data_IF_143662450798
#
_entry.id   IF_143662450798
#
_cell.length_a   1.000
_cell.length_b   1.000
_cell.length_c   1.000
_cell.angle_alpha   90.00
_cell.angle_beta   90.00
_cell.angle_gamma   90.00
#
_symmetry.space_group_name_H-M   'P 1'
#
loop_
_entity.id
_entity.type
_entity.pdbx_description
1 polymer ?
#
# COMPACT_ATOMS: atom_id res chain seq x y z
N UNK A 1 -5.65 1.40 -20.59
CA UNK A 1 -5.14 2.59 -21.23
C UNK A 1 -3.71 2.77 -20.54
N UNK A 2 -3.06 3.45 -21.53
CA UNK A 2 -1.64 3.32 -20.63
C UNK A 2 -0.92 5.26 -21.26
N UNK A 3 -0.27 6.31 -20.13
CA UNK A 3 0.33 7.06 -20.35
C UNK A 3 1.64 7.02 -20.21
N UNK A 4 2.58 7.69 -20.79
CA UNK A 4 3.94 7.84 -21.04
C UNK A 4 4.11 8.67 -20.23
N UNK A 5 5.57 9.13 -19.91
CA UNK A 5 6.61 9.89 -18.66
C UNK A 5 5.89 11.29 -19.26
N UNK A 6 5.48 12.32 -18.48
CA UNK A 6 5.57 13.96 -18.10
C UNK A 6 6.27 14.05 -16.70
N UNK A 7 5.86 15.37 -16.70
CA UNK A 7 6.02 16.38 -15.29
C UNK A 7 5.35 16.15 -14.51
N UNK A 8 3.93 16.70 -14.84
CA UNK A 8 2.73 16.14 -14.12
C UNK A 8 1.94 15.84 -14.32
N UNK A 9 1.46 14.54 -13.69
CA UNK A 9 -0.10 13.63 -13.91
C UNK A 9 -1.51 14.44 -13.13
N UNK A 10 -2.32 14.64 -13.34
CA UNK A 10 -3.49 14.52 -12.78
C UNK A 10 -4.89 13.91 -13.59
N UNK A 11 -5.88 13.16 -12.85
CA UNK A 11 -7.00 12.26 -13.61
C UNK A 11 -8.09 12.47 -12.44
N UNK A 12 -9.08 12.60 -13.01
CA UNK A 12 -10.52 12.66 -12.05
C UNK A 12 -11.12 11.53 -12.94
N UNK A 13 -11.45 10.63 -12.48
CA UNK A 13 -12.62 9.91 -13.22
C UNK A 13 -13.60 9.81 -12.49
N UNK A 14 -15.02 10.14 -12.70
CA UNK A 14 -16.70 9.48 -12.06
C UNK A 14 -16.70 8.17 -12.12
N UNK A 15 -17.50 7.38 -11.82
CA UNK A 15 -17.93 6.35 -11.82
C UNK A 15 -17.93 5.17 -13.22
N UNK A 16 -17.17 4.31 -13.18
CA UNK A 16 -16.96 3.59 -14.11
C UNK A 16 -16.91 2.19 -13.92
N UNK A 17 -17.25 1.23 -14.93
CA UNK A 17 -16.96 -0.14 -14.89
C UNK A 17 -15.15 -0.56 -14.96
N UNK A 18 -14.91 -1.89 -15.19
CA UNK A 18 -13.86 -1.89 -14.84
C UNK A 18 -13.09 -0.92 -15.68
N UNK A 19 -12.02 -0.85 -14.88
CA UNK A 19 -10.99 -0.11 -15.14
C UNK A 19 -9.26 -0.64 -15.23
N UNK A 20 -8.84 -0.39 -16.67
CA UNK A 20 -7.37 -1.18 -16.84
C UNK A 20 -6.31 0.32 -16.92
N UNK A 21 -5.60 0.61 -16.16
CA UNK A 21 -4.71 1.75 -16.79
C UNK A 21 -2.99 1.07 -16.01
N UNK A 22 -2.37 1.82 -17.01
CA UNK A 22 -0.89 1.87 -16.65
C UNK A 22 -0.29 4.09 -16.95
N UNK A 23 0.33 4.11 -15.93
CA UNK A 23 0.83 5.65 -15.68
C UNK A 23 2.44 5.13 -15.84
N UNK A 24 3.45 5.89 -16.45
CA UNK A 24 4.81 5.77 -16.98
C UNK A 24 5.60 6.78 -15.80
N UNK A 25 6.54 7.37 -15.70
CA UNK A 25 7.57 7.72 -14.32
C UNK A 25 6.60 8.91 -14.83
N UNK A 26 6.93 9.80 -13.40
CA UNK A 26 6.67 11.28 -13.14
C UNK A 26 7.15 11.49 -12.20
N UNK A 27 7.52 13.55 -12.47
CA UNK A 27 7.64 14.21 -10.79
C UNK A 27 6.26 13.70 -9.98
N UNK A 28 5.10 14.25 -10.40
CA UNK A 28 3.62 14.44 -9.82
C UNK A 28 2.77 13.27 -9.69
N UNK A 29 2.17 13.06 -9.47
CA UNK A 29 0.77 12.08 -9.90
C UNK A 29 -0.31 12.60 -8.51
N UNK A 30 -1.29 12.83 -9.20
CA UNK A 30 -2.90 13.09 -8.61
C UNK A 30 -3.39 12.33 -9.15
N UNK A 31 -4.44 11.25 -8.86
CA UNK A 31 -5.48 10.66 -9.38
C UNK A 31 -6.40 10.59 -8.11
N UNK A 32 -7.82 10.81 -9.09
CA UNK A 32 -8.80 10.46 -7.72
C UNK A 32 -9.80 10.04 -8.82
N UNK A 33 -10.59 8.54 -8.28
CA UNK A 33 -11.40 7.33 -8.96
C UNK A 33 -12.17 7.48 -8.14
N UNK A 34 -13.71 7.98 -8.69
CA UNK A 34 -15.08 7.75 -8.41
C UNK A 34 -15.04 5.85 -8.02
N UNK A 35 -16.08 5.47 -7.49
CA UNK A 35 -16.69 4.09 -7.60
C UNK A 35 -16.57 3.37 -9.16
N UNK A 36 -15.79 2.52 -8.82
CA UNK A 36 -15.48 1.63 -9.96
C UNK A 36 -16.03 -0.13 -9.61
N UNK A 37 -16.29 -0.85 -10.58
CA UNK A 37 -16.63 -2.00 -10.34
C UNK A 37 -15.27 -2.82 -10.39
N UNK A 38 -14.28 -3.34 -10.86
CA UNK A 38 -13.10 -3.46 -10.69
C UNK A 38 -12.10 -2.74 -11.48
N UNK A 39 -10.70 -2.80 -10.58
CA UNK A 39 -9.56 -1.71 -10.64
C UNK A 39 -8.25 -2.37 -11.07
N UNK A 40 -7.92 -2.42 -12.15
CA UNK A 40 -6.22 -3.01 -12.23
C UNK A 40 -5.72 -1.44 -12.41
N UNK A 41 -4.33 -0.75 -11.50
CA UNK A 41 -3.28 0.04 -11.76
C UNK A 41 -1.93 -0.11 -12.20
N UNK A 42 -1.10 0.11 -12.36
CA UNK A 42 0.28 0.17 -12.71
C UNK A 42 0.84 1.63 -12.57
N UNK A 43 1.72 1.76 -11.47
CA UNK A 43 1.84 3.28 -11.71
C UNK A 43 3.71 3.24 -11.75
N UNK A 44 4.25 4.09 -12.66
CA UNK A 44 5.83 3.85 -12.70
C UNK A 44 6.54 4.71 -11.44
N UNK A 45 7.57 4.95 -11.17
CA UNK A 45 8.48 5.48 -9.77
C UNK A 45 7.82 7.03 -10.54
N UNK A 46 7.78 7.64 -9.14
CA UNK A 46 7.23 8.95 -9.46
C UNK A 46 8.01 9.69 -7.65
N UNK A 47 8.23 11.33 -8.19
CA UNK A 47 8.88 11.75 -6.64
C UNK A 47 7.77 11.68 -5.41
N UNK A 48 6.42 12.66 -6.09
CA UNK A 48 5.39 13.00 -5.41
C UNK A 48 3.88 12.19 -5.86
N UNK A 49 3.09 11.35 -5.21
CA UNK A 49 2.11 10.24 -5.68
C UNK A 49 1.09 10.68 -4.57
N UNK A 50 -0.16 11.17 -5.23
CA UNK A 50 -1.43 11.13 -4.15
C UNK A 50 -2.48 10.17 -4.88
N UNK A 51 -3.42 9.65 -4.49
CA UNK A 51 -4.19 8.80 -4.64
C UNK A 51 -5.18 8.45 -4.06
N UNK A 52 -6.50 8.70 -4.42
CA UNK A 52 -7.97 8.59 -3.66
C UNK A 52 -8.68 7.79 -4.66
N UNK A 53 -9.10 7.02 -4.09
CA UNK A 53 -10.10 5.70 -4.63
C UNK A 53 -11.49 5.66 -3.78
N UNK A 54 -11.87 6.05 -4.53
CA UNK A 54 -13.74 5.66 -3.52
C UNK A 54 -14.01 4.82 -4.54
N UNK A 55 -14.90 3.00 -3.82
CA UNK A 55 -14.65 2.20 -4.52
C UNK A 55 -16.22 1.21 -4.54
N UNK A 56 -16.66 0.60 -5.23
CA UNK A 56 -17.38 -0.69 -5.03
C UNK A 56 -17.43 -2.42 -5.87
N UNK A 57 -15.91 -2.28 -5.55
CA UNK A 57 -15.63 -4.23 -6.10
C UNK A 57 -14.52 -4.40 -5.98
N UNK A 58 -13.82 -4.75 -6.71
CA UNK A 58 -12.20 -5.18 -6.24
C UNK A 58 -10.87 -4.73 -6.91
N UNK A 59 -9.93 -4.79 -6.03
CA UNK A 59 -8.59 -3.72 -6.05
C UNK A 59 -7.58 -4.55 -7.03
N UNK A 60 -6.94 -4.20 -7.71
CA UNK A 60 -5.34 -4.40 -7.96
C UNK A 60 -4.41 -3.45 -8.40
N UNK A 61 -3.68 -3.23 -7.57
CA UNK A 61 -2.54 -1.98 -7.53
C UNK A 61 -0.86 -2.74 -7.37
N UNK A 62 -0.44 -2.02 -8.75
CA UNK A 62 0.98 -2.04 -8.19
C UNK A 62 1.46 -0.46 -8.69
N UNK A 63 2.45 -0.10 -7.50
CA UNK A 63 3.50 1.53 -7.66
C UNK A 63 4.56 1.28 -7.25
N UNK A 64 5.37 2.17 -8.32
CA UNK A 64 7.03 2.13 -8.53
C UNK A 64 7.47 2.65 -7.08
N UNK A 65 8.81 2.92 -7.26
CA UNK A 65 9.45 3.17 -6.32
C UNK A 65 8.94 4.89 -6.18
N UNK A 66 8.86 5.70 -5.22
CA UNK A 66 8.64 6.98 -4.57
C UNK A 66 9.09 7.91 -3.70
N UNK A 67 9.51 9.03 -3.63
CA UNK A 67 9.85 9.51 -2.22
C UNK A 67 8.33 9.71 -1.29
N UNK A 68 6.90 10.61 -1.82
CA UNK A 68 6.31 10.71 -1.02
C UNK A 68 5.20 9.74 -1.72
N UNK A 69 4.55 9.30 -0.65
CA UNK A 69 3.53 8.16 -0.94
C UNK A 69 2.68 8.56 -0.68
N UNK A 70 1.00 9.00 -0.81
CA UNK A 70 -0.32 9.28 -0.29
C UNK A 70 -1.65 8.34 -0.63
N UNK A 71 -2.15 7.51 -0.32
CA UNK A 71 -3.12 6.95 -0.93
C UNK A 71 -4.10 6.62 0.14
N UNK A 72 -5.25 7.26 -0.08
CA UNK A 72 -6.66 7.20 0.48
C UNK A 72 -7.37 6.12 -0.77
N UNK A 73 -8.15 4.76 0.49
CA UNK A 73 -8.89 4.00 -0.36
C UNK A 73 -10.07 3.99 0.94
N UNK A 74 -11.76 4.14 -0.04
CA UNK A 74 -12.58 4.48 0.43
C UNK A 74 -12.60 2.72 0.53
N UNK A 75 -14.39 2.71 1.28
CA UNK A 75 -15.11 1.24 1.64
C UNK A 75 -14.88 0.19 -0.06
N UNK A 76 -14.68 -0.84 -0.09
CA UNK A 76 -14.53 -1.86 -1.03
C UNK A 76 -14.41 -2.99 -0.53
N UNK A 77 -14.86 -4.11 -1.35
CA UNK A 77 -14.91 -5.40 -1.65
C UNK A 77 -13.17 -6.16 -0.97
N UNK A 78 -12.46 -6.23 -2.05
CA UNK A 78 -11.18 -6.73 -1.85
C UNK A 78 -10.14 -5.82 -2.37
N UNK A 79 -8.61 -5.70 -1.67
CA UNK A 79 -7.46 -5.10 -2.37
C UNK A 79 -6.03 -5.73 -2.44
N UNK A 80 -5.98 -5.58 -3.13
CA UNK A 80 -4.59 -6.77 -3.66
C UNK A 80 -3.34 -5.12 -4.21
N UNK A 81 -2.19 -4.90 -3.33
CA UNK A 81 -1.84 -3.82 -3.58
C UNK A 81 -0.13 -4.64 -3.51
N UNK A 82 0.98 -3.68 -4.14
CA UNK A 82 2.40 -4.13 -4.24
C UNK A 82 2.66 -2.49 -4.55
N UNK A 83 3.47 -2.12 -3.15
CA UNK A 83 4.26 -1.00 -3.06
C UNK A 83 5.37 -1.09 -3.57
N UNK A 84 6.57 -0.05 -3.83
CA UNK A 84 8.13 -0.29 -4.34
C UNK A 84 8.43 0.58 -2.78
N UNK A 85 9.56 0.69 -3.12
CA UNK A 85 10.34 1.58 -2.38
C UNK A 85 10.08 2.94 -2.24
N UNK A 86 9.79 3.65 -1.03
CA UNK A 86 9.58 4.53 -0.57
C UNK A 86 10.58 5.33 0.84
N UNK A 87 10.24 6.57 0.53
CA UNK A 87 10.83 7.08 1.81
C UNK A 87 9.87 7.65 2.42
N UNK A 88 8.98 7.94 2.56
CA UNK A 88 7.48 8.50 3.00
C UNK A 88 6.22 8.19 2.51
N UNK A 89 5.71 7.05 3.19
CA UNK A 89 4.11 6.19 2.94
C UNK A 89 3.30 6.78 4.05
N UNK A 90 1.84 7.23 3.44
CA UNK A 90 1.01 7.26 4.32
C UNK A 90 -0.39 6.12 3.64
N UNK A 91 -0.86 5.60 4.04
CA UNK A 91 -1.91 4.80 3.73
C UNK A 91 -3.08 5.13 4.82
N UNK A 92 -4.20 5.43 4.13
CA UNK A 92 -5.37 5.25 4.71
C UNK A 92 -6.51 4.14 4.34
N UNK A 93 -6.87 3.39 4.52
CA UNK A 93 -7.76 2.11 4.08
C UNK A 93 -8.19 2.06 4.82
N UNK A 94 -10.31 2.35 4.20
CA UNK A 94 -11.61 1.86 4.76
C UNK A 94 -12.04 1.03 3.80
N UNK A 95 -11.28 -0.04 4.93
CA UNK A 95 -12.36 -1.41 3.64
C UNK A 95 -13.46 -1.84 4.50
N UNK A 96 -14.03 -3.38 3.69
CA UNK A 96 -14.87 -4.12 4.25
C UNK A 96 -14.79 -5.86 4.21
N UNK A 97 -13.87 -5.90 2.88
CA UNK A 97 -13.37 -7.54 2.73
C UNK A 97 -11.67 -7.70 2.84
N UNK A 98 -11.07 -8.40 1.90
CA UNK A 98 -9.79 -9.01 2.69
C UNK A 98 -8.49 -7.57 1.47
N UNK A 99 -7.93 -7.60 2.49
CA UNK A 99 -6.48 -7.20 1.61
C UNK A 99 -5.28 -7.86 2.00
N UNK A 100 -4.84 -7.85 0.71
CA UNK A 100 -3.59 -8.48 0.74
C UNK A 100 -2.54 -7.11 0.13
N UNK A 101 -1.16 -6.96 0.85
CA UNK A 101 -0.26 -5.76 0.83
C UNK A 101 1.19 -6.03 1.02
N UNK A 102 2.35 -5.88 0.01
CA UNK A 102 2.89 -5.93 -0.26
C UNK A 102 3.83 -4.72 -0.16
N UNK A 103 4.71 -4.37 1.33
CA UNK A 103 5.72 -3.56 0.95
C UNK A 103 7.04 -3.71 1.07
N UNK A 104 7.72 -2.99 -0.30
CA UNK A 104 9.26 -3.17 -0.16
C UNK A 104 9.88 -1.88 0.84
N UNK A 105 11.23 -1.70 0.98
CA UNK A 105 11.50 -1.12 1.86
C UNK A 105 11.20 0.37 2.41
N UNK A 106 11.06 0.81 3.48
CA UNK A 106 10.73 2.62 3.32
C UNK A 106 11.39 3.00 4.63
N UNK A 107 11.38 4.26 4.89
CA UNK A 107 11.91 4.99 5.91
C UNK A 107 11.31 5.00 6.88
N UNK A 108 10.06 5.89 6.69
CA UNK A 108 9.44 6.23 7.16
C UNK A 108 7.51 5.71 6.61
N UNK A 109 6.90 4.82 7.67
CA UNK A 109 5.41 4.21 7.08
C UNK A 109 4.23 4.69 8.20
N UNK A 110 3.20 4.80 7.34
CA UNK A 110 1.99 5.14 8.49
C UNK A 110 0.81 4.68 8.11
N UNK A 111 0.12 3.35 8.06
CA UNK A 111 -0.96 2.90 8.18
C UNK A 111 -1.96 2.76 8.57
N UNK A 112 -3.03 3.31 8.54
CA UNK A 112 -4.37 3.21 8.93
C UNK A 112 -5.59 2.60 8.44
N UNK A 113 -5.57 1.50 8.57
CA UNK A 113 -7.11 0.29 8.58
C UNK A 113 -7.82 0.65 9.60
N UNK A 114 -9.34 1.04 8.52
CA UNK A 114 -10.39 0.68 9.39
C UNK A 114 -11.17 -1.16 9.12
N UNK A 115 -11.98 -1.32 9.83
CA UNK A 115 -12.57 -2.68 9.39
C UNK A 115 -11.92 -3.39 8.57
N UNK A 116 -11.38 -4.78 8.51
CA UNK A 116 -11.53 -5.54 7.31
C UNK A 116 -11.46 -6.98 7.65
N UNK A 117 -12.17 -8.33 7.14
CA UNK A 117 -12.66 -9.17 6.79
C UNK A 117 -11.01 -9.52 7.25
N UNK A 118 -10.70 -10.15 6.09
CA UNK A 118 -9.35 -10.78 6.51
C UNK A 118 -7.73 -9.93 5.86
N UNK A 119 -6.76 -9.33 6.79
CA UNK A 119 -5.41 -8.61 6.64
C UNK A 119 -3.78 -9.77 6.52
N UNK A 120 -3.55 -9.56 4.79
CA UNK A 120 -2.58 -10.31 4.79
C UNK A 120 -1.05 -8.74 4.36
N UNK A 121 -0.15 -8.78 5.29
CA UNK A 121 0.56 -7.62 5.07
C UNK A 121 1.93 -8.38 5.14
N UNK A 122 2.98 -8.10 4.23
CA UNK A 122 4.34 -8.20 4.14
C UNK A 122 5.26 -6.96 4.20
N UNK A 123 5.76 -6.45 4.70
CA UNK A 123 6.71 -5.57 5.18
C UNK A 123 8.23 -5.87 5.02
N UNK A 124 8.55 -4.84 4.26
CA UNK A 124 10.12 -4.81 3.98
C UNK A 124 10.92 -4.78 5.11
N UNK A 125 12.12 -4.29 4.86
CA UNK A 125 13.17 -3.34 6.01
C UNK A 125 12.72 -2.03 6.38
N UNK A 126 12.58 -1.23 7.12
CA UNK A 126 12.36 -0.41 7.95
C UNK A 126 12.52 0.66 8.43
N UNK A 127 12.96 2.30 8.62
CA UNK A 127 13.34 2.80 10.08
C UNK A 127 11.91 2.85 11.07
N UNK A 128 11.17 3.85 10.32
CA UNK A 128 10.08 4.14 11.44
C UNK A 128 8.52 3.92 11.06
N UNK A 129 8.07 2.71 11.76
CA UNK A 129 6.91 2.37 11.32
C UNK A 129 5.74 2.36 12.28
N UNK A 130 4.33 2.84 12.01
CA UNK A 130 2.96 3.09 12.63
C UNK A 130 2.18 2.31 12.02
N UNK A 131 1.74 1.77 12.27
CA UNK A 131 0.02 0.88 12.18
C UNK A 131 -0.71 0.84 13.24
N UNK A 132 -2.03 1.49 12.67
CA UNK A 132 -3.34 1.53 13.45
C UNK A 132 -4.29 0.63 12.80
N UNK A 133 -4.68 -0.25 13.23
CA UNK A 133 -5.37 -1.30 12.69
C UNK A 133 -7.01 -1.19 13.23
N UNK A 134 -7.59 -1.23 13.16
CA UNK A 134 -9.34 -1.60 13.63
C UNK A 134 -9.41 -2.51 13.30
N UNK A 135 -10.91 -3.02 13.66
CA UNK A 135 -11.38 -4.52 14.09
C UNK A 135 -10.95 -5.21 12.92
N UNK A 136 -10.30 -6.51 12.95
CA UNK A 136 -9.89 -7.10 12.02
C UNK A 136 -10.51 -8.84 12.18
N UNK A 137 -10.66 -9.23 11.37
CA UNK A 137 -10.95 -10.83 11.36
C UNK A 137 -9.80 -11.63 11.54
N UNK A 138 -9.50 -12.13 10.52
CA UNK A 138 -8.08 -12.87 10.55
C UNK A 138 -6.72 -11.66 10.09
N UNK A 139 -5.67 -11.71 10.81
CA UNK A 139 -4.47 -10.86 10.34
C UNK A 139 -3.31 -11.90 10.68
N UNK A 140 -2.49 -11.68 9.12
CA UNK A 140 -1.15 -12.23 9.01
C UNK A 140 -0.11 -11.03 8.71
N UNK A 141 0.93 -11.27 9.45
CA UNK A 141 1.77 -10.15 9.35
C UNK A 141 3.52 -10.38 8.93
N UNK A 142 3.51 -10.44 8.17
CA UNK A 142 5.37 -10.24 8.54
C UNK A 142 5.99 -9.48 7.83
N UNK A 143 6.79 -9.28 9.02
CA UNK A 143 7.84 -7.87 9.83
C UNK A 143 9.22 -7.95 9.21
N UNK A 144 9.84 -7.43 8.21
CA UNK A 144 11.18 -6.98 8.06
C UNK A 144 11.93 -6.51 9.22
N UNK A 145 13.13 -6.35 9.45
CA UNK A 145 14.05 -5.40 9.92
C UNK A 145 13.69 -4.37 10.57
N UNK A 146 13.24 -3.59 11.42
CA UNK A 146 12.35 -2.60 11.68
C UNK A 146 13.14 -2.04 12.75
N UNK A 147 13.87 -0.38 13.30
CA UNK A 147 14.24 -0.25 13.81
C UNK A 147 13.40 0.75 15.24
N UNK A 148 12.13 1.51 14.50
CA UNK A 148 11.35 1.78 16.07
C UNK A 148 10.35 1.25 15.23
N UNK A 149 9.05 0.88 16.12
CA UNK A 149 8.18 0.19 15.74
C UNK A 149 6.62 0.50 16.46
N UNK A 150 5.33 0.64 16.19
CA UNK A 150 4.44 0.92 16.93
C UNK A 150 2.84 0.58 16.12
N UNK A 151 2.61 -0.50 17.04
CA UNK A 151 1.03 -0.99 16.43
C UNK A 151 -0.07 -0.69 17.45
N UNK A 152 -0.84 -0.23 16.81
CA UNK A 152 -2.44 -0.27 17.18
C UNK A 152 -3.13 -0.94 16.85
N UNK A 153 -3.85 -2.16 17.84
CA UNK A 153 -4.59 -2.76 16.98
C UNK A 153 -6.01 -2.76 17.96
N UNK A 154 -7.36 -2.50 17.15
CA UNK A 154 -8.41 -3.35 17.49
C UNK A 154 -8.63 -4.53 17.93
N UNK A 155 -10.33 -4.52 17.74
CA UNK A 155 -10.70 -6.09 18.17
C UNK A 155 -10.33 -7.08 17.36
N UNK A 156 -9.27 -8.16 17.17
CA UNK A 156 -8.64 -9.24 15.95
C UNK A 156 -9.73 -10.66 16.61
N UNK A 157 -9.66 -11.49 15.20
CA UNK A 157 -10.07 -12.64 15.50
C UNK A 157 -8.34 -13.66 15.68
N UNK A 158 -8.29 -13.65 14.93
CA UNK A 158 -6.75 -14.84 14.29
C UNK A 158 -5.26 -13.74 14.40
N UNK A 159 -4.14 -13.72 15.52
CA UNK A 159 -3.26 -12.76 15.08
C UNK A 159 -2.13 -13.99 14.57
N UNK A 160 -1.20 -14.05 13.46
CA UNK A 160 -0.27 -14.47 13.14
C UNK A 160 0.96 -13.45 12.69
N UNK A 161 2.13 -13.54 13.34
CA UNK A 161 3.06 -12.67 13.23
C UNK A 161 4.55 -13.24 12.95
N UNK A 162 5.03 -13.21 11.64
CA UNK A 162 6.47 -13.41 11.70
C UNK A 162 7.10 -12.65 11.22
N UNK A 163 8.48 -12.95 12.43
CA UNK A 163 10.27 -11.34 11.92
C UNK A 163 11.10 -11.73 11.11
N UNK A 164 11.12 -11.45 10.05
CA UNK A 164 12.73 -11.77 9.19
C UNK A 164 13.64 -11.60 9.97
N UNK A 165 14.50 -12.39 10.16
CA UNK A 165 16.36 -12.11 10.72
C UNK A 165 16.83 -11.72 9.58
N UNK A 166 17.53 -10.97 9.54
CA UNK A 166 18.67 -10.66 8.25
C UNK A 166 20.09 -11.80 9.05
N UNK A 167 20.93 -12.78 8.43
CA UNK A 167 21.39 -13.83 8.27
C UNK A 167 22.69 -12.44 8.39
N UNK A 168 23.06 -12.01 9.22
CA UNK A 168 24.43 -11.48 9.14
C UNK A 168 25.84 -12.34 8.25
N UNK A 169 25.97 -11.62 6.99
CA UNK A 169 27.42 -11.97 6.54
C UNK A 169 28.44 -11.80 7.51
N UNK A 170 28.82 -12.45 8.19
CA UNK A 170 30.12 -12.26 9.60
C UNK A 170 30.69 -13.09 8.27
N UNK A 171 31.80 -12.13 7.84
CA UNK A 171 33.00 -12.62 6.65
C UNK A 171 34.11 -12.96 7.76
N UNK A 172 34.48 -14.09 8.12
CA UNK A 172 35.41 -14.61 8.43
C UNK A 172 36.62 -15.22 7.25
N UNK A 173 37.72 -14.59 7.00
CA UNK A 173 38.68 -14.71 5.77
C UNK A 173 40.03 -14.29 6.85
N UNK A 174 40.54 -15.14 7.84
CA UNK A 174 42.07 -14.74 6.86
C UNK A 174 42.83 -16.30 6.26
#
# INVERSE_FOLDING_TARGET
MGLGPTEDQRLGLGPEGDLTMGLGPTEDKRLGLGPEEDLTMGLGPTEDQRLGLGLGGDLTIGLGPTKDQRLGIGPGVDLTMRLGPTEDQRLRLDLVGDLTMGLDPTEDQRLGLDPVADLTIGLGPMGDQRLGLGPVGDLTMGLGPTEDQRLGLGPLGDLTMGLGYERSKVGTRP
#
